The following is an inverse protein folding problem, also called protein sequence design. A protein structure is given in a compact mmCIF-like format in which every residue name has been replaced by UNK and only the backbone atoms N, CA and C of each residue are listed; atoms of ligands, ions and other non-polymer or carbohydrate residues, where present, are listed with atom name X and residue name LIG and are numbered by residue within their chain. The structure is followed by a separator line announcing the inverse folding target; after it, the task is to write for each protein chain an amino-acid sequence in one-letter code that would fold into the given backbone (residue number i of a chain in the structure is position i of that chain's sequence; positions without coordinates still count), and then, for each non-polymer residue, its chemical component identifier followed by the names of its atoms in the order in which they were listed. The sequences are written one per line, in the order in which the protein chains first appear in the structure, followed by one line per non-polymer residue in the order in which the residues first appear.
data_IF_349407823311
#
_entry.id   IF_349407823311
#
_cell.length_a   1.000
_cell.length_b   1.000
_cell.length_c   1.000
_cell.angle_alpha   90.00
_cell.angle_beta   90.00
_cell.angle_gamma   90.00
#
_symmetry.space_group_name_H-M   'P 1'
#
loop_
_entity.id
_entity.type
_entity.pdbx_description
1 polymer ?
#
# COMPACT_ATOMS: atom_id res chain seq x y z
N UNK A 1 5.97 17.62 14.72
CA UNK A 1 4.62 18.19 14.31
C UNK A 1 4.36 17.52 12.58
N UNK A 2 3.15 16.33 12.75
CA UNK A 2 2.94 15.70 11.84
C UNK A 2 1.81 16.94 11.11
N UNK A 3 2.07 16.96 9.96
CA UNK A 3 1.40 18.07 9.12
C UNK A 3 0.53 17.07 9.19
N UNK A 4 -0.64 17.72 9.38
CA UNK A 4 -1.82 17.14 9.31
C UNK A 4 -2.53 16.91 7.82
N UNK A 5 -2.93 15.74 7.13
CA UNK A 5 -3.21 15.64 6.31
C UNK A 5 -4.39 15.92 6.66
N UNK A 6 -5.19 16.80 5.54
CA UNK A 6 -6.53 17.34 5.77
C UNK A 6 -7.41 16.92 5.87
N UNK A 7 -8.04 16.73 7.07
CA UNK A 7 -9.16 15.76 7.42
C UNK A 7 -10.59 16.82 7.19
N UNK A 8 -11.29 16.81 6.36
CA UNK A 8 -13.34 17.49 5.63
C UNK A 8 -13.77 15.91 6.19
N UNK A 9 -14.41 17.03 7.33
CA UNK A 9 -15.61 16.00 7.92
C UNK A 9 -16.60 16.70 6.36
N UNK A 10 -17.21 15.56 5.92
CA UNK A 10 -18.32 15.88 4.56
C UNK A 10 -19.20 14.94 5.34
N UNK A 11 -20.68 15.67 5.71
CA UNK A 11 -21.91 14.88 6.28
C UNK A 11 -21.12 13.90 7.83
N UNK A 12 -22.38 13.57 9.02
CA UNK A 12 -21.75 13.24 9.99
C UNK A 12 -20.97 11.33 10.02
N UNK A 13 -21.20 10.71 9.02
CA UNK A 13 -20.85 9.50 8.58
C UNK A 13 -19.60 9.26 7.49
N UNK A 14 -19.31 9.92 6.54
CA UNK A 14 -18.60 10.09 5.85
C UNK A 14 -17.01 11.19 6.20
N UNK A 15 -16.02 10.78 6.43
CA UNK A 15 -14.63 11.24 6.31
C UNK A 15 -13.88 11.09 5.66
N UNK A 16 -12.70 11.96 4.72
CA UNK A 16 -11.76 11.78 3.56
C UNK A 16 -10.79 12.73 4.39
N UNK A 17 -9.91 11.76 3.95
CA UNK A 17 -8.56 12.13 4.11
C UNK A 17 -7.51 12.73 2.48
N UNK A 18 -6.92 13.45 2.37
CA UNK A 18 -6.25 14.13 1.08
C UNK A 18 -4.61 14.53 1.25
N UNK A 19 -4.18 13.98 0.60
CA UNK A 19 -2.15 14.28 0.65
C UNK A 19 -2.48 15.72 0.49
N UNK A 20 -2.15 16.51 1.38
CA UNK A 20 -1.49 18.35 1.07
C UNK A 20 -0.46 18.49 0.07
N UNK A 21 -0.12 17.90 -0.10
CA UNK A 21 1.11 17.70 -1.76
C UNK A 21 0.78 17.80 -2.88
N UNK A 22 -0.62 16.36 -2.91
CA UNK A 22 -1.14 16.62 -4.05
C UNK A 22 -1.87 17.06 -4.21
N UNK A 23 -2.56 18.60 -3.68
CA UNK A 23 -2.95 19.43 -3.53
C UNK A 23 -2.23 20.78 -4.57
N UNK A 24 -0.57 20.48 -4.13
CA UNK A 24 0.36 21.79 -4.74
C UNK A 24 0.54 21.17 -6.28
N UNK A 25 0.37 20.02 -6.94
CA UNK A 25 0.52 19.60 -8.16
C UNK A 25 -0.98 19.89 -9.01
N UNK A 26 -0.38 20.86 -9.77
CA UNK A 26 -1.74 21.72 -10.73
C UNK A 26 -2.67 21.11 -11.45
N UNK A 27 -2.50 19.86 -11.93
CA UNK A 27 -3.77 19.21 -12.29
C UNK A 27 -4.59 18.13 -11.01
N UNK A 28 -4.17 18.18 -9.80
CA UNK A 28 -4.74 17.24 -8.87
C UNK A 28 -6.00 18.50 -8.44
N UNK A 29 -5.55 19.81 -8.09
CA UNK A 29 -6.28 20.30 -7.31
C UNK A 29 -7.57 20.47 -7.85
N UNK A 30 -7.98 20.82 -9.09
CA UNK A 30 -9.58 20.18 -9.27
C UNK A 30 -10.44 19.72 -8.92
N UNK A 31 -9.93 18.13 -9.08
CA UNK A 31 -10.49 16.58 -8.47
C UNK A 31 -10.50 16.97 -7.09
N UNK A 32 -9.50 17.03 -6.37
CA UNK A 32 -9.38 16.86 -4.67
C UNK A 32 -9.84 17.68 -4.46
N UNK A 33 -10.25 19.40 -4.91
CA UNK A 33 -11.51 20.38 -4.53
C UNK A 33 -12.71 19.76 -4.78
N UNK A 34 -12.99 19.25 -6.24
CA UNK A 34 -14.14 18.55 -6.07
C UNK A 34 -14.82 18.07 -4.88
N UNK A 35 -13.96 16.59 -5.01
CA UNK A 35 -13.84 15.77 -3.67
C UNK A 35 -14.40 16.54 -2.24
N UNK A 36 -13.27 17.19 -2.21
CA UNK A 36 -13.45 18.26 -0.98
C UNK A 36 -14.53 18.94 -0.82
N UNK A 37 -15.44 19.36 -1.82
CA UNK A 37 -16.39 19.97 -1.85
C UNK A 37 -17.79 18.80 -2.32
N UNK A 38 -17.48 18.03 -2.73
CA UNK A 38 -18.85 17.04 -2.47
C UNK A 38 -19.78 16.67 -1.51
N UNK A 39 -20.65 16.92 -2.00
CA UNK A 39 -22.34 16.33 -0.77
C UNK A 39 -22.00 15.15 -0.55
N UNK A 40 -21.41 14.07 -1.48
CA UNK A 40 -21.51 12.83 -1.43
C UNK A 40 -19.70 12.29 -1.43
N UNK A 41 -18.85 12.72 -1.18
CA UNK A 41 -17.28 11.87 -0.87
C UNK A 41 -17.37 10.71 -1.06
N UNK A 42 -18.09 9.77 -1.19
CA UNK A 42 -17.86 8.20 -0.85
C UNK A 42 -18.46 7.95 -2.29
N UNK A 43 -18.76 8.40 -3.41
CA UNK A 43 -18.88 8.13 -4.68
C UNK A 43 -17.53 8.00 -5.32
N UNK A 44 -16.89 8.94 -4.86
CA UNK A 44 -15.11 9.52 -5.18
C UNK A 44 -14.75 7.98 -5.38
N UNK A 45 -14.91 7.04 -4.11
CA UNK A 45 -14.31 6.01 -3.89
C UNK A 45 -14.95 4.63 -4.55
N UNK A 46 -15.94 4.98 -5.25
CA UNK A 46 -16.85 3.91 -5.96
C UNK A 46 -16.70 3.88 -7.84
N UNK A 47 -15.54 2.50 -8.11
CA UNK A 47 -15.56 2.20 -9.04
C UNK A 47 -16.51 2.24 -10.48
N UNK A 48 -17.70 2.38 -9.81
CA UNK A 48 -18.69 2.52 -11.14
C UNK A 48 -18.72 3.72 -11.24
N UNK A 49 -18.42 4.71 -10.71
CA UNK A 49 -18.32 6.13 -11.49
C UNK A 49 -17.94 6.52 -12.81
N UNK A 50 -18.36 6.64 -13.52
CA UNK A 50 -17.84 7.31 -15.17
C UNK A 50 -16.68 7.67 -15.31
N UNK A 51 -16.43 8.69 -14.60
CA UNK A 51 -15.37 9.86 -14.71
C UNK A 51 -13.75 9.40 -14.12
N UNK A 52 -14.01 7.96 -13.52
CA UNK A 52 -13.12 7.39 -12.84
C UNK A 52 -12.18 6.59 -13.62
N UNK A 53 -12.99 6.26 -14.72
CA UNK A 53 -12.67 5.10 -15.95
C UNK A 53 -12.08 4.16 -15.33
N UNK A 54 -12.79 3.35 -14.54
CA UNK A 54 -12.20 2.25 -13.46
C UNK A 54 -11.77 1.20 -14.62
N UNK A 55 -10.85 -0.01 -14.06
CA UNK A 55 -10.63 -1.21 -14.80
C UNK A 55 -10.31 -1.92 -13.76
N UNK A 56 -10.52 -3.01 -13.62
CA UNK A 56 -10.05 -3.84 -12.84
C UNK A 56 -8.94 -4.71 -12.78
N UNK A 57 -8.22 -4.88 -11.40
CA UNK A 57 -6.69 -5.18 -11.45
C UNK A 57 -6.93 -6.33 -11.79
N UNK A 58 -6.64 -7.48 -12.53
CA UNK A 58 -6.61 -8.65 -12.63
C UNK A 58 -5.51 -9.41 -11.83
N UNK A 59 -4.39 -8.81 -11.47
CA UNK A 59 -3.73 -9.58 -10.86
C UNK A 59 -3.66 -9.47 -9.43
N UNK A 60 -3.21 -10.50 -8.66
CA UNK A 60 -3.61 -10.64 -6.76
C UNK A 60 -5.15 -11.23 -6.77
N UNK A 61 -6.03 -11.67 -7.13
CA UNK A 61 -6.98 -12.51 -6.88
C UNK A 61 -8.17 -12.38 -6.10
N UNK A 62 -8.25 -10.97 -5.95
CA UNK A 62 -9.88 -10.85 -5.53
C UNK A 62 -9.97 -9.31 -5.82
N UNK A 63 -10.98 -9.33 -6.52
CA UNK A 63 -11.20 -8.07 -7.11
C UNK A 63 -11.76 -6.68 -6.37
N UNK A 64 -10.85 -6.45 -5.60
CA UNK A 64 -10.54 -5.11 -4.64
C UNK A 64 -10.14 -3.86 -5.34
N UNK A 65 -9.08 -4.03 -6.22
CA UNK A 65 -8.60 -2.77 -6.69
C UNK A 65 -8.92 -2.37 -7.57
N UNK A 66 -9.15 -0.95 -8.20
CA UNK A 66 -9.33 -0.90 -9.97
C UNK A 66 -7.77 0.19 -9.98
N UNK A 67 -7.62 0.30 -11.32
CA UNK A 67 -6.90 1.40 -11.92
C UNK A 67 -7.91 2.34 -12.43
N UNK A 68 -7.65 3.21 -11.94
CA UNK A 68 -8.74 4.78 -12.02
C UNK A 68 -7.56 5.66 -12.55
N UNK A 69 -8.62 6.66 -13.25
CA UNK A 69 -7.69 8.26 -13.60
C UNK A 69 -8.32 8.91 -13.20
N UNK A 70 -7.74 9.82 -12.49
CA UNK A 70 -8.10 11.15 -12.28
C UNK A 70 -7.70 12.39 -12.09
N UNK A 71 -7.96 13.05 -13.48
CA UNK A 71 -7.38 13.78 -14.31
C UNK A 71 -6.63 13.28 -15.41
N UNK A 72 -5.23 13.83 -15.25
CA UNK A 72 -4.03 13.19 -15.81
C UNK A 72 -3.18 12.20 -15.23
N UNK A 73 -3.62 11.89 -13.75
CA UNK A 73 -3.20 10.87 -13.32
C UNK A 73 -3.94 9.98 -13.21
N UNK A 74 -2.83 8.66 -13.58
CA UNK A 74 -2.87 7.50 -13.42
C UNK A 74 -3.26 6.75 -11.74
N UNK A 75 -3.98 5.91 -10.82
CA UNK A 75 -4.20 5.76 -9.90
C UNK A 75 -4.58 4.71 -9.56
N UNK A 76 -4.62 3.78 -8.43
CA UNK A 76 -5.03 3.16 -8.13
C UNK A 76 -6.48 3.39 -6.82
N UNK A 77 -7.30 2.36 -6.95
CA UNK A 77 -8.36 2.89 -5.74
C UNK A 77 -8.07 1.45 -5.13
N UNK A 78 -8.39 1.24 -3.72
CA UNK A 78 -9.23 0.04 -3.08
C UNK A 78 -9.79 0.06 -2.36
N UNK A 79 -10.45 -0.73 -2.40
CA UNK A 79 -11.61 -1.11 -1.38
C UNK A 79 -11.45 -1.82 -0.20
N UNK A 80 -11.09 -2.01 1.02
CA UNK A 80 -10.97 -2.48 2.19
C UNK A 80 -11.94 -4.07 1.75
N UNK A 81 -12.10 -4.97 1.87
CA UNK A 81 -12.91 -5.99 1.94
C UNK A 81 -12.20 -7.11 2.92
N UNK A 82 -13.63 -7.58 3.49
CA UNK A 82 -12.86 -8.65 4.73
C UNK A 82 -12.70 -10.06 3.58
N UNK A 83 -11.47 -11.13 4.41
CA UNK A 83 -11.68 -12.66 3.51
C UNK A 83 -12.20 -13.33 4.29
N UNK A 84 -12.34 -14.74 4.48
CA UNK A 84 -12.79 -15.85 4.51
C UNK A 84 -14.22 -15.77 4.83
N UNK A 85 -14.47 -16.75 5.55
CA UNK A 85 -16.24 -17.24 5.88
C UNK A 85 -17.21 -15.93 6.26
N UNK A 86 -16.30 -14.88 7.08
CA UNK A 86 -16.99 -13.75 7.51
C UNK A 86 -17.46 -12.87 6.68
N UNK A 87 -16.74 -12.77 5.20
CA UNK A 87 -17.23 -11.97 4.42
C UNK A 87 -19.01 -13.12 3.51
N UNK A 88 -18.85 -13.81 3.58
CA UNK A 88 -20.52 -14.01 3.15
C UNK A 88 -21.26 -12.83 3.91
N UNK A 89 -21.35 -12.64 4.72
CA UNK A 89 -22.27 -11.61 5.83
C UNK A 89 -21.93 -10.44 6.48
N UNK A 90 -20.34 -9.98 5.77
CA UNK A 90 -19.95 -8.35 6.12
C UNK A 90 -18.67 -8.09 5.24
N UNK A 91 -19.02 -8.33 4.00
CA UNK A 91 -17.66 -7.98 3.11
C UNK A 91 -16.75 -6.70 2.76
N UNK A 92 -17.36 -6.12 3.40
CA UNK A 92 -16.75 -4.42 3.51
C UNK A 92 -17.34 -3.80 4.57
N UNK A 93 -17.02 -4.50 5.55
CA UNK A 93 -17.61 -4.01 7.08
C UNK A 93 -16.71 -4.51 8.46
N UNK A 94 -16.29 -2.96 9.21
CA UNK A 94 -15.55 -3.47 10.17
C UNK A 94 -16.26 -2.68 11.23
N UNK A 95 -15.88 -3.18 12.23
CA UNK A 95 -15.72 -2.59 13.81
C UNK A 95 -15.31 -1.37 13.98
N UNK A 96 -16.06 -0.36 14.44
CA UNK A 96 -15.71 1.03 14.63
C UNK A 96 -14.55 1.49 15.50
N UNK A 97 -13.61 1.67 15.75
CA UNK A 97 -12.60 1.40 16.77
C UNK A 97 -11.99 3.26 17.00
N UNK A 98 -12.41 4.44 16.32
CA UNK A 98 -11.87 5.18 16.07
C UNK A 98 -11.52 5.74 14.65
N UNK A 99 -11.75 6.93 14.20
CA UNK A 99 -11.27 6.94 12.91
C UNK A 99 -9.59 6.98 12.79
N UNK A 100 -8.71 7.37 13.27
CA UNK A 100 -7.35 7.37 13.34
C UNK A 100 -6.60 5.53 13.07
N UNK A 101 -8.31 4.40 13.99
CA UNK A 101 -7.63 2.92 14.04
C UNK A 101 -8.37 2.52 12.56
N UNK A 102 -9.23 3.03 11.60
CA UNK A 102 -9.81 2.95 10.24
C UNK A 102 -8.49 2.29 9.59
N UNK A 103 -8.68 1.49 8.89
CA UNK A 103 -7.46 0.58 7.81
C UNK A 103 -7.04 1.54 6.68
N UNK A 104 -7.65 2.32 6.34
CA UNK A 104 -7.83 2.99 5.12
C UNK A 104 -6.85 4.24 5.50
N UNK A 105 -6.98 5.05 6.83
CA UNK A 105 -6.59 5.91 7.72
C UNK A 105 -5.25 5.90 8.44
N UNK A 106 -4.75 4.33 8.72
CA UNK A 106 -3.96 3.97 9.06
C UNK A 106 -2.42 3.70 8.02
N UNK A 107 -3.22 3.00 6.95
CA UNK A 107 -2.34 2.78 6.22
C UNK A 107 -1.93 4.48 5.18
N UNK A 108 -3.11 5.17 4.86
CA UNK A 108 -2.49 6.43 4.80
C UNK A 108 -1.45 7.05 5.25
N UNK A 109 -1.76 7.09 6.49
CA UNK A 109 -0.69 7.65 7.34
C UNK A 109 0.70 6.77 7.51
N UNK A 110 0.68 5.37 7.09
CA UNK A 110 1.66 4.72 7.06
C UNK A 110 2.73 5.18 5.80
N UNK A 111 1.94 5.07 4.70
CA UNK A 111 2.54 5.54 3.61
C UNK A 111 3.44 6.95 3.51
N UNK A 112 2.33 7.98 4.06
CA UNK A 112 2.85 9.28 4.16
C UNK A 112 4.76 9.32 5.44
N UNK A 113 4.58 8.42 6.14
CA UNK A 113 5.11 7.99 6.81
C UNK A 113 6.84 7.74 6.28
N UNK A 114 6.34 6.58 5.30
CA UNK A 114 7.55 6.09 4.34
C UNK A 114 8.10 6.27 3.74
N UNK A 115 7.23 7.41 2.90
CA UNK A 115 7.79 8.54 1.40
C UNK A 115 8.54 9.38 2.39
N UNK A 116 8.01 10.14 3.99
CA UNK A 116 8.95 11.12 3.98
C UNK A 116 10.12 10.34 4.54
N UNK A 117 10.52 9.28 5.09
CA UNK A 117 11.90 8.21 5.12
C UNK A 117 12.40 7.58 3.95
N UNK A 118 12.07 8.28 2.98
CA UNK A 118 12.31 8.19 1.58
C UNK A 118 12.40 6.34 0.87
N UNK A 119 11.29 5.69 1.40
CA UNK A 119 11.46 4.41 1.29
C UNK A 119 10.25 4.37 -0.49
N UNK A 120 10.17 3.62 -1.38
CA UNK A 120 10.10 3.57 -2.37
C UNK A 120 8.27 2.67 -1.79
N UNK A 121 7.28 3.73 -1.90
CA UNK A 121 5.93 2.77 -1.87
C UNK A 121 5.34 4.31 -2.57
N UNK A 122 3.97 3.78 -2.87
CA UNK A 122 3.03 5.05 -3.88
C UNK A 122 2.66 5.52 -2.46
N UNK A 123 3.13 6.71 -3.70
CA UNK A 123 1.88 7.55 -2.77
C UNK A 123 0.78 8.05 -2.57
N UNK A 124 0.21 8.05 -1.50
CA UNK A 124 -1.57 7.84 -1.42
C UNK A 124 -2.05 9.53 -1.29
N UNK A 125 -3.13 9.06 -2.05
CA UNK A 125 -3.54 10.88 -2.83
C UNK A 125 -4.94 11.00 -1.78
N UNK A 126 -5.57 9.93 -1.29
CA UNK A 126 -7.22 10.13 -1.02
C UNK A 126 -7.24 8.61 -0.33
N UNK A 127 -7.59 8.59 1.28
CA UNK A 127 -8.35 8.06 2.01
C UNK A 127 -9.45 8.06 2.35
N UNK A 128 -10.87 7.55 2.56
CA UNK A 128 -12.04 7.64 3.06
C UNK A 128 -12.91 6.24 4.29
N UNK A 129 -13.27 6.77 4.82
CA UNK A 129 -13.84 5.96 5.93
C UNK A 129 -15.74 6.24 6.01
N UNK A 130 -16.48 5.39 5.86
CA UNK A 130 -17.78 6.20 5.93
C UNK A 130 -18.63 4.51 7.44
N UNK A 131 -18.71 5.53 7.95
CA UNK A 131 -19.40 5.09 9.00
C UNK A 131 -20.66 5.03 9.05
N UNK A 132 -21.10 3.79 9.39
CA UNK A 132 -22.70 3.18 9.39
C UNK A 132 -23.01 2.85 11.25
N UNK A 133 -23.39 3.19 11.94
CA UNK A 133 -23.61 3.06 13.61
C UNK A 133 -21.80 1.97 14.14
N UNK A 134 -22.43 1.08 14.37
CA UNK A 134 -20.57 0.27 14.97
C UNK A 134 -19.96 -0.43 13.79
N UNK A 135 -19.85 0.16 12.24
CA UNK A 135 -19.16 -0.28 11.12
C UNK A 135 -19.22 0.60 10.60
N UNK A 136 -17.81 0.15 9.93
CA UNK A 136 -17.14 1.17 8.68
C UNK A 136 -17.38 0.60 7.41
N UNK A 137 -17.19 1.25 6.27
CA UNK A 137 -16.61 0.52 4.70
C UNK A 137 -15.27 1.67 4.73
N UNK A 138 -13.97 1.16 4.29
CA UNK A 138 -13.11 1.82 3.88
C UNK A 138 -12.75 2.23 2.49
N UNK A 139 -11.90 2.75 2.14
CA UNK A 139 -11.20 2.96 0.85
C UNK A 139 -9.88 3.80 0.89
N UNK A 140 -8.47 3.44 -0.34
CA UNK A 140 -7.75 4.12 -0.27
C UNK A 140 -7.05 4.35 -1.80
N UNK A 141 -6.88 5.62 -2.05
CA UNK A 141 -6.36 5.85 -3.15
C UNK A 141 -4.63 6.27 -3.01
N UNK A 142 -4.54 5.48 -4.12
CA UNK A 142 -2.65 5.70 -4.10
C UNK A 142 -2.11 5.97 -6.07
N UNK A 143 -1.53 6.54 -5.52
CA UNK A 143 -0.37 7.20 -7.32
C UNK A 143 -0.33 5.61 -8.18
N UNK A 144 -0.77 4.91 -9.16
CA UNK A 144 -0.61 4.03 -9.58
C UNK A 144 1.54 3.85 -9.99
N UNK A 145 2.18 3.10 -10.24
CA UNK A 145 3.08 3.07 -10.50
C UNK A 145 3.10 3.10 -11.63
N UNK A 146 4.31 3.40 -12.54
CA UNK A 146 4.03 3.27 -14.42
C UNK A 146 4.95 1.84 -15.14
N UNK A 147 4.23 0.91 -15.56
CA UNK A 147 4.37 -0.39 -16.27
C UNK A 147 5.73 -1.24 -15.24
N UNK A 148 4.43 -1.09 -14.34
CA UNK A 148 5.29 -1.83 -12.58
C UNK A 148 4.59 -3.37 -13.08
N UNK A 149 5.55 -4.44 -12.48
CA UNK A 149 5.12 -5.98 -12.58
C UNK A 149 5.63 -6.57 -11.15
N UNK A 150 5.06 -7.40 -10.69
CA UNK A 150 5.00 -8.46 -9.29
C UNK A 150 6.40 -8.66 -9.56
N UNK A 151 7.40 -8.98 -8.58
CA UNK A 151 8.71 -9.18 -8.63
C UNK A 151 9.09 -10.74 -9.47
N UNK A 152 7.94 -11.69 -9.34
CA UNK A 152 7.98 -12.82 -9.78
C UNK A 152 8.16 -13.12 -10.93
N UNK A 153 7.46 -11.53 -11.79
CA UNK A 153 8.07 -11.85 -13.06
C UNK A 153 8.95 -11.46 -13.80
N UNK A 154 10.03 -11.19 -12.88
CA UNK A 154 11.74 -11.04 -13.10
C UNK A 154 12.16 -12.23 -12.92
N UNK A 155 13.73 -12.68 -13.92
CA UNK A 155 14.39 -14.00 -13.37
C UNK A 155 15.65 -13.32 -13.07
N UNK A 156 16.36 -12.11 -12.94
CA UNK A 156 17.17 -11.47 -12.92
C UNK A 156 17.80 -11.41 -11.31
N UNK A 157 18.74 -11.80 -11.09
CA UNK A 157 19.11 -11.50 -9.72
C UNK A 157 19.39 -10.43 -9.01
N UNK A 158 20.05 -9.60 -9.51
CA UNK A 158 20.31 -8.61 -9.34
C UNK A 158 18.85 -7.38 -8.69
N UNK A 159 18.05 -7.53 -9.85
CA UNK A 159 16.48 -7.37 -9.21
C UNK A 159 15.87 -7.66 -8.00
N UNK A 160 16.23 -9.18 -7.51
CA UNK A 160 15.84 -9.57 -6.27
C UNK A 160 16.91 -9.16 -5.06
N UNK A 161 18.30 -9.09 -5.28
CA UNK A 161 19.00 -8.66 -4.46
C UNK A 161 18.72 -6.83 -4.13
N UNK A 162 18.27 -5.73 -5.60
CA UNK A 162 17.34 -4.99 -4.99
C UNK A 162 16.37 -5.11 -4.08
N UNK A 163 15.97 -5.69 -4.35
CA UNK A 163 14.09 -6.43 -3.30
C UNK A 163 14.44 -6.33 -1.92
N UNK A 164 15.54 -7.34 -1.62
CA UNK A 164 16.04 -7.82 -0.32
C UNK A 164 16.89 -6.05 0.29
N UNK A 165 17.65 -5.26 -0.37
CA UNK A 165 17.74 -4.07 0.02
C UNK A 165 16.49 -3.27 0.72
N UNK A 166 15.90 -2.85 -0.17
CA UNK A 166 14.75 -2.18 -0.07
C UNK A 166 13.77 -2.79 1.48
N UNK A 167 13.60 -4.55 1.00
CA UNK A 167 12.97 -4.78 2.53
C UNK A 167 14.01 -4.66 3.80
N UNK A 168 15.18 -4.37 3.75
CA UNK A 168 16.32 -4.24 4.72
C UNK A 168 15.40 -2.59 5.10
N UNK A 169 16.14 -1.77 4.31
CA UNK A 169 15.51 -0.82 4.79
C UNK A 169 14.41 -0.34 5.04
N UNK A 170 12.91 -1.06 4.72
CA UNK A 170 12.00 -1.00 5.02
C UNK A 170 11.65 -1.17 6.62
N UNK A 171 12.78 -2.16 7.33
CA UNK A 171 12.69 -3.10 8.65
C UNK A 171 13.65 -1.78 9.34
N UNK A 172 14.51 -1.45 9.03
CA UNK A 172 15.21 -0.09 9.70
C UNK A 172 14.39 0.79 9.89
N UNK A 173 13.83 1.53 9.04
CA UNK A 173 12.66 2.26 9.57
C UNK A 173 11.28 1.78 10.40
N UNK A 174 12.02 0.48 11.28
CA UNK A 174 10.79 -0.09 11.91
C UNK A 174 9.70 -0.23 11.35
N UNK A 175 9.36 -0.67 10.12
CA UNK A 175 8.07 -0.83 9.33
C UNK A 175 7.68 -2.42 9.45
N UNK A 176 7.03 -3.09 9.71
CA UNK A 176 6.76 -4.51 10.19
C UNK A 176 5.54 -4.41 8.80
N UNK A 177 5.71 -5.34 7.90
CA UNK A 177 4.33 -5.11 6.36
C UNK A 177 4.27 -6.87 6.95
N UNK A 178 2.54 -6.79 7.12
CA UNK A 178 1.73 -7.66 7.62
C UNK A 178 1.54 -8.82 6.59
N UNK A 179 1.41 -8.79 5.33
CA UNK A 179 1.30 -9.53 4.20
C UNK A 179 2.65 -9.77 2.80
N UNK A 180 3.23 -9.36 3.20
CA UNK A 180 5.18 -9.58 2.66
C UNK A 180 5.20 -10.48 1.26
N UNK A 181 4.75 -10.45 0.34
CA UNK A 181 4.87 -11.22 -0.65
C UNK A 181 5.16 -10.96 -1.61
N UNK A 182 5.58 -12.10 -2.86
CA UNK A 182 5.77 -11.36 -4.25
C UNK A 182 4.96 -10.64 -5.09
N UNK A 183 3.98 -10.80 -4.98
CA UNK A 183 3.23 -10.10 -5.62
C UNK A 183 3.10 -8.28 -5.33
N UNK A 184 3.46 -8.07 -3.94
CA UNK A 184 3.26 -6.53 -3.09
C UNK A 184 4.60 -6.28 -3.61
N UNK A 185 5.94 -6.79 -3.96
CA UNK A 185 6.47 -6.28 -4.29
C UNK A 185 6.75 -5.93 -5.80
N UNK A 186 6.82 -4.87 -6.19
CA UNK A 186 6.28 -4.37 -7.86
C UNK A 186 8.18 -3.67 -8.26
N UNK A 187 8.31 -4.01 -9.49
CA UNK A 187 9.16 -3.62 -10.31
C UNK A 187 9.04 -2.91 -11.22
N UNK A 188 9.55 -1.54 -11.43
CA UNK A 188 8.97 -0.59 -12.69
C UNK A 188 9.81 -0.42 -13.56
N UNK A 189 9.66 -0.21 -14.94
CA UNK A 189 10.82 0.01 -16.32
C UNK A 189 11.85 0.08 -16.31
N UNK A 190 12.00 1.33 -15.23
CA UNK A 190 13.94 1.66 -14.53
C UNK A 190 14.20 0.63 -13.70
N UNK A 191 13.55 -0.29 -13.35
CA UNK A 191 14.31 -1.84 -12.35
C UNK A 191 14.19 -1.79 -10.65
N UNK A 192 13.34 -0.49 -10.69
CA UNK A 192 13.33 0.12 -9.49
C UNK A 192 12.17 -0.88 -8.50
N UNK A 193 12.33 -0.92 -7.31
CA UNK A 193 11.78 -1.96 -6.63
C UNK A 193 10.45 -0.76 -6.00
N UNK A 194 9.61 -1.20 -5.59
CA UNK A 194 8.54 -0.90 -5.05
C UNK A 194 8.20 -1.76 -3.72
N UNK A 195 7.52 -1.06 -2.80
CA UNK A 195 6.68 -1.98 -2.10
C UNK A 195 5.22 -1.51 -1.74
N UNK A 196 4.45 -2.37 -2.22
CA UNK A 196 2.68 -2.27 -1.83
C UNK A 196 1.82 -2.94 -0.66
N UNK A 197 0.47 -2.62 -0.77
CA UNK A 197 -0.41 -3.07 0.08
C UNK A 197 0.58 -3.53 1.29
N UNK A 198 0.22 -2.15 2.74
CA UNK A 198 0.83 -2.04 3.76
C UNK A 198 -0.67 -1.90 4.84
N UNK A 199 -1.97 -2.92 4.10
CA UNK A 199 -2.96 -2.97 4.85
C UNK A 199 -2.11 -4.08 6.33
N UNK A 200 -3.08 -3.45 7.49
CA UNK A 200 -2.62 -4.41 8.59
C UNK A 200 -1.41 -3.86 9.09
N UNK A 201 0.05 -3.32 8.14
CA UNK A 201 1.42 -2.94 8.56
C UNK A 201 1.18 -2.24 9.82
N UNK A 202 2.42 -1.69 10.13
CA UNK A 202 2.95 -0.73 11.14
C UNK A 202 4.01 -1.01 11.30
N UNK A 203 4.50 0.71 12.19
CA UNK A 203 5.79 0.86 12.56
C UNK A 203 5.90 0.32 14.08
N UNK A 204 6.75 -0.40 14.30
CA UNK A 204 7.10 -0.76 15.29
C UNK A 204 8.17 -1.08 15.85
N UNK A 205 8.92 -1.36 17.26
CA UNK A 205 10.38 -1.52 17.07
C UNK A 205 10.43 -2.73 16.64
N UNK A 206 11.33 -3.21 15.30
CA UNK A 206 11.50 -3.92 14.60
C UNK A 206 12.87 -5.03 15.89
N UNK A 207 12.62 -6.44 15.51
CA UNK A 207 13.69 -7.08 16.28
C UNK A 207 13.85 -8.09 15.55
N UNK A 208 14.87 -9.13 15.33
CA UNK A 208 15.44 -10.43 14.67
C UNK A 208 13.81 -11.02 14.57
N UNK A 209 13.51 -11.48 15.01
CA UNK A 209 12.40 -12.05 15.00
C UNK A 209 11.09 -11.91 14.02
N UNK A 210 10.37 -10.51 14.07
CA UNK A 210 9.55 -10.12 13.57
C UNK A 210 10.53 -9.67 12.20
N UNK A 211 11.67 -9.56 11.60
CA UNK A 211 12.48 -9.46 10.59
C UNK A 211 12.34 -10.96 9.93
N UNK A 212 12.33 -12.02 10.75
CA UNK A 212 12.82 -13.24 9.75
C UNK A 212 11.14 -13.40 9.45
N UNK A 213 10.08 -13.35 10.34
CA UNK A 213 8.91 -13.77 10.40
C UNK A 213 8.45 -13.39 8.70
N UNK A 214 8.63 -11.93 8.16
CA UNK A 214 8.51 -11.08 7.11
C UNK A 214 9.79 -12.01 5.69
N UNK A 215 10.88 -12.09 6.08
CA UNK A 215 11.64 -12.86 4.77
C UNK A 215 10.63 -14.39 4.76
N UNK A 216 10.54 -14.96 5.98
CA UNK A 216 9.74 -16.65 5.89
C UNK A 216 8.54 -16.25 5.06
N UNK A 217 7.41 -15.62 5.56
CA UNK A 217 6.45 -15.25 4.93
C UNK A 217 6.52 -14.82 3.08
N UNK A 218 7.57 -14.17 2.85
CA UNK A 218 8.06 -13.64 1.28
C UNK A 218 8.49 -15.09 0.85
N UNK A 219 9.42 -16.11 1.41
CA UNK A 219 10.04 -17.39 0.92
C UNK A 219 8.85 -18.31 0.64
N UNK A 220 7.38 -18.50 1.04
CA UNK A 220 6.75 -19.32 0.98
C UNK A 220 5.55 -18.75 0.21
N UNK A 221 5.80 -17.36 -0.05
CA UNK A 221 4.69 -16.87 -1.38
C UNK A 221 5.96 -17.67 -2.39
N UNK A 222 7.51 -17.29 -2.70
CA UNK A 222 7.88 -18.09 -3.74
C UNK A 222 7.87 -19.29 -4.01
N UNK A 223 7.86 -20.13 -3.11
CA UNK A 223 7.67 -21.40 -3.10
C UNK A 223 6.46 -22.00 -3.41
N UNK A 224 5.37 -21.33 -3.55
CA UNK A 224 3.99 -21.13 -3.31
C UNK A 224 3.90 -21.20 -5.29
N UNK A 225 4.17 -20.09 -5.89
CA UNK A 225 3.82 -19.45 -7.01
C UNK A 225 5.09 -19.59 -7.92
N UNK A 226 6.08 -19.58 -7.28
CA UNK A 226 7.35 -19.09 -8.62
C UNK A 226 8.47 -19.95 -7.67
N UNK A 227 8.25 -21.59 -7.42
CA UNK A 227 9.24 -22.17 -6.91
C UNK A 227 10.83 -22.27 -7.63
N UNK A 228 10.53 -22.17 -9.35
CA UNK A 228 12.21 -22.50 -9.71
C UNK A 228 12.96 -21.16 -9.28
N UNK A 229 12.30 -19.85 -8.94
CA UNK A 229 13.05 -18.46 -8.88
C UNK A 229 13.77 -18.90 -7.42
N UNK A 230 13.33 -19.51 -6.78
CA UNK A 230 13.58 -20.15 -5.23
C UNK A 230 15.53 -20.22 -5.16
N UNK A 231 15.28 -20.98 -6.06
CA UNK A 231 16.89 -21.52 -6.73
C UNK A 231 17.90 -20.99 -7.45
N UNK A 232 17.45 -20.48 -8.11
CA UNK A 232 18.00 -18.80 -8.98
C UNK A 232 17.93 -17.40 -8.22
N UNK A 233 17.14 -16.87 -7.76
CA UNK A 233 17.00 -15.85 -7.15
C UNK A 233 16.81 -15.64 -5.38
N UNK A 234 16.68 -16.26 -4.70
CA UNK A 234 16.36 -16.31 -3.38
C UNK A 234 17.47 -16.01 -2.91
N UNK A 235 18.59 -16.57 -3.03
CA UNK A 235 20.11 -16.11 -2.60
C UNK A 235 20.61 -14.40 -2.83
N UNK A 236 19.90 -14.58 -4.01
CA UNK A 236 20.33 -12.89 -4.35
C UNK A 236 19.47 -11.68 -3.23
N UNK A 237 18.53 -12.14 -3.20
CA UNK A 237 17.60 -11.56 -2.37
C UNK A 237 17.72 -11.26 -0.74
N UNK A 238 18.30 -12.50 -0.65
CA UNK A 238 18.85 -12.79 1.07
C UNK A 238 19.95 -12.08 1.25
N UNK A 239 21.34 -12.17 -0.02
CA UNK A 239 22.48 -11.66 0.38
C UNK A 239 22.10 -9.92 0.28
N UNK A 240 21.57 -9.59 -0.71
CA UNK A 240 20.74 -7.80 -0.92
C UNK A 240 20.69 -7.57 -0.02
N UNK A 241 19.76 -7.99 0.99
CA UNK A 241 19.08 -7.88 2.73
C UNK A 241 19.64 -7.99 3.70
N UNK A 242 20.66 -8.57 3.89
CA UNK A 242 22.46 -8.79 4.67
C UNK A 242 22.99 -7.52 4.29
N UNK A 243 23.40 -7.78 3.41
CA UNK A 243 24.28 -6.17 2.97
C UNK A 243 23.60 -5.06 3.43
N UNK A 244 22.75 -4.72 2.81
CA UNK A 244 21.68 -3.60 3.06
C UNK A 244 21.95 -3.13 4.94
N UNK A 245 21.09 -4.30 5.53
CA UNK A 245 21.13 -4.24 6.89
C UNK A 245 22.26 -4.15 7.60
N UNK A 246 23.72 -4.76 7.04
CA UNK A 246 24.63 -4.57 8.00
C UNK A 246 25.17 -2.84 7.90
N UNK A 247 25.16 -3.01 6.42
CA UNK A 247 25.49 -1.37 6.24
C UNK A 247 24.61 -0.24 7.51
N UNK A 248 22.99 -0.37 7.38
CA UNK A 248 22.66 0.40 8.12
C UNK A 248 22.37 0.15 9.64
N UNK A 249 23.06 -1.05 9.79
CA UNK A 249 22.88 -1.25 11.35
C UNK A 249 24.43 -2.27 11.80
N UNK A 250 25.56 -0.91 11.90
CA UNK A 250 26.97 -1.36 11.74
C UNK A 250 27.54 -2.71 13.48
N UNK A 251 26.03 -1.84 14.42
CA UNK A 251 26.40 -2.67 15.68
C UNK A 251 26.10 -3.56 16.01
N UNK A 252 24.78 -4.15 14.82
CA UNK A 252 24.35 -5.39 14.90
C UNK A 252 25.33 -6.87 14.74
N UNK A 253 26.51 -6.95 15.05
CA UNK A 253 27.00 -8.01 14.73
C UNK A 253 27.10 -9.06 15.79
#
# INVERSE_FOLDING_TARGET
MVDQAFTQSVASSCRVWIDPLARREVHYDVLLDNLAKSSQPSEWFDPGLPMLESLPVKEGGRAAAWFIRLGDTDAVLRQYRRGGMAAHFFRDQYVWQGAQSARSFAEFSLLQAMLKMGLPVPRPLAAMVQRKGLIYRAALITQRIPAAHPLVSFTDPEVWSNAGQVIARMHDAGVWHADLNVFNILVDATRKVWLIDFDRSRRIKMNSGLRTENISRLLRSVRKVAAPLEATCWSALTAGYQQSWQSLNPESK
#
